data_IF_428963017582
#
_entry.id   IF_428963017582
#
_cell.length_a   1.000
_cell.length_b   1.000
_cell.length_c   1.000
_cell.angle_alpha   90.00
_cell.angle_beta   90.00
_cell.angle_gamma   90.00
#
_symmetry.space_group_name_H-M   'P 1'
#
loop_
_entity.id
_entity.type
_entity.pdbx_description
1 polymer ?
#
# COMPACT_ATOMS: atom_id res chain seq x y z
N UNK A 1 -14.50 39.06 17.14
CA UNK A 1 -13.88 39.44 15.97
C UNK A 1 -12.84 38.86 16.34
N UNK A 2 -12.57 37.73 15.08
CA UNK A 2 -10.88 37.48 14.57
C UNK A 2 -9.83 38.53 15.22
N UNK A 3 -8.77 38.14 15.77
CA UNK A 3 -8.08 39.18 16.50
C UNK A 3 -6.67 38.83 15.29
N UNK A 4 -5.97 39.64 14.83
CA UNK A 4 -4.82 39.16 13.99
C UNK A 4 -3.72 40.18 14.67
N UNK A 5 -2.44 39.46 14.51
CA UNK A 5 -0.63 39.88 14.56
C UNK A 5 -0.06 39.95 13.24
N UNK A 6 0.81 41.00 13.82
CA UNK A 6 1.88 40.94 13.00
C UNK A 6 3.02 40.29 12.98
N UNK A 7 4.02 40.07 12.24
CA UNK A 7 5.43 39.40 11.87
C UNK A 7 6.62 40.01 13.07
N UNK A 8 7.30 39.77 13.78
CA UNK A 8 7.80 40.62 14.31
C UNK A 8 9.12 41.35 13.33
N UNK A 9 9.44 40.49 12.64
CA UNK A 9 10.91 40.47 11.46
C UNK A 9 9.97 40.94 10.17
N UNK A 10 8.99 40.88 10.02
CA UNK A 10 8.52 41.65 8.55
C UNK A 10 7.23 42.05 8.36
N UNK A 11 6.61 42.38 9.15
CA UNK A 11 5.42 43.14 9.69
C UNK A 11 4.45 42.47 8.73
N UNK A 12 4.37 41.36 7.95
CA UNK A 12 3.07 40.54 7.54
C UNK A 12 2.22 40.03 8.51
N UNK A 13 0.85 40.39 8.44
CA UNK A 13 -0.31 40.24 9.18
C UNK A 13 -1.08 38.72 9.05
N UNK A 14 -1.28 38.60 9.99
CA UNK A 14 -1.80 36.74 10.35
C UNK A 14 -2.85 36.61 10.52
N UNK A 15 -4.04 36.06 10.34
CA UNK A 15 -5.25 36.12 11.58
C UNK A 15 -5.20 34.95 12.76
N UNK A 16 -5.32 35.45 14.04
CA UNK A 16 -4.94 34.53 15.46
C UNK A 16 -5.68 33.36 15.42
N UNK A 17 -4.62 32.27 15.19
CA UNK A 17 -5.55 31.08 15.70
C UNK A 17 -4.93 30.59 17.21
N UNK A 18 -6.29 30.00 18.29
CA UNK A 18 -6.06 29.60 19.27
C UNK A 18 -4.88 28.39 19.44
N UNK A 19 -4.76 27.53 18.06
CA UNK A 19 -3.62 26.36 18.01
C UNK A 19 -1.90 26.80 18.10
N UNK A 20 -2.33 28.19 17.71
CA UNK A 20 -0.62 28.78 17.84
C UNK A 20 -0.34 29.64 18.79
N UNK A 21 -0.58 29.62 19.86
CA UNK A 21 -0.21 30.58 21.15
C UNK A 21 0.11 29.32 21.97
N UNK A 22 1.29 29.96 22.41
CA UNK A 22 2.92 29.43 23.09
C UNK A 22 3.29 28.21 22.36
N UNK A 23 3.35 28.02 20.72
CA UNK A 23 4.35 27.43 19.87
C UNK A 23 5.10 28.25 19.25
N UNK A 24 6.09 27.73 18.85
CA UNK A 24 6.86 28.36 17.26
C UNK A 24 6.62 28.78 16.52
N UNK A 25 5.67 29.54 15.73
CA UNK A 25 5.84 29.49 14.49
C UNK A 25 6.63 30.07 13.55
N UNK A 26 6.60 29.45 12.37
CA UNK A 26 7.49 30.41 11.01
C UNK A 26 7.05 31.44 10.20
N UNK A 27 7.40 32.25 9.95
CA UNK A 27 6.48 33.66 8.88
C UNK A 27 6.47 32.81 7.52
N UNK A 28 5.39 32.86 7.34
CA UNK A 28 5.43 32.05 5.70
C UNK A 28 6.08 33.59 4.78
N UNK A 29 6.41 34.26 4.94
CA UNK A 29 6.62 35.81 3.93
C UNK A 29 8.27 35.48 4.06
N UNK A 30 8.99 35.96 5.53
CA UNK A 30 10.20 36.05 5.58
C UNK A 30 10.90 34.48 5.94
N UNK A 31 10.45 33.42 6.90
CA UNK A 31 10.75 32.03 7.15
C UNK A 31 11.58 32.46 8.47
N UNK A 32 11.67 33.21 9.11
CA UNK A 32 12.23 33.81 10.93
C UNK A 32 10.91 33.00 11.80
N UNK A 33 11.62 32.44 12.32
CA UNK A 33 10.63 31.81 13.78
C UNK A 33 10.34 32.93 14.76
N UNK A 34 9.38 32.88 15.30
CA UNK A 34 8.54 33.82 16.17
C UNK A 34 7.80 32.82 17.02
N UNK A 35 7.46 33.68 18.61
CA UNK A 35 6.18 32.37 19.10
C UNK A 35 5.24 33.69 19.39
N UNK A 36 4.06 33.32 19.13
CA UNK A 36 3.06 33.79 20.05
C UNK A 36 2.40 33.59 21.12
N UNK A 37 2.38 34.42 22.18
CA UNK A 37 2.11 34.67 23.57
C UNK A 37 0.55 34.63 23.39
N UNK A 38 -0.11 34.53 24.58
CA UNK A 38 -1.05 34.21 25.04
C UNK A 38 -1.54 35.86 25.07
N UNK A 39 -0.98 36.57 25.14
CA UNK A 39 -1.43 38.33 24.90
C UNK A 39 -1.41 38.85 23.31
N UNK A 40 -1.02 37.93 22.32
CA UNK A 40 -1.27 37.74 21.27
C UNK A 40 -0.30 38.33 20.76
N UNK A 41 0.54 38.62 21.36
CA UNK A 41 1.63 39.57 20.84
C UNK A 41 2.86 38.46 20.17
N UNK A 42 3.24 38.87 19.47
CA UNK A 42 4.35 38.36 18.37
C UNK A 42 5.52 38.26 18.79
N UNK A 43 6.53 37.28 19.41
CA UNK A 43 7.80 38.03 20.26
C UNK A 43 9.05 37.00 19.28
N UNK A 44 10.02 37.55 19.08
CA UNK A 44 11.10 36.97 18.30
C UNK A 44 11.39 35.66 19.05
N UNK A 45 11.53 34.77 18.70
CA UNK A 45 12.21 33.59 19.78
C UNK A 45 13.86 34.09 19.25
N UNK A 46 14.72 35.17 20.70
CA UNK A 46 15.68 35.30 20.88
C UNK A 46 16.66 33.57 20.52
N UNK A 47 17.65 33.96 20.15
CA UNK A 47 18.45 33.01 19.32
C UNK A 47 19.43 32.92 20.97
N UNK A 48 18.90 32.22 21.65
CA UNK A 48 19.07 31.80 23.30
C UNK A 48 20.07 30.83 21.89
N UNK A 49 21.33 30.54 22.20
CA UNK A 49 22.17 29.59 21.71
C UNK A 49 21.60 28.13 23.00
N UNK A 50 20.56 27.55 22.58
CA UNK A 50 20.52 25.90 22.81
C UNK A 50 22.06 25.37 22.93
N UNK A 51 23.00 25.72 23.85
CA UNK A 51 24.19 25.18 24.47
C UNK A 51 23.39 23.47 24.34
N UNK A 52 23.56 22.35 22.82
CA UNK A 52 23.54 21.41 22.65
C UNK A 52 24.38 20.51 24.27
N UNK A 53 23.78 19.76 24.68
CA UNK A 53 24.84 19.10 25.53
C UNK A 53 25.72 18.39 24.98
N UNK A 54 26.91 19.05 25.36
CA UNK A 54 28.60 17.99 24.55
C UNK A 54 28.08 16.67 24.14
N UNK A 55 28.10 16.08 23.72
CA UNK A 55 28.55 14.57 23.25
C UNK A 55 29.63 14.12 24.21
N UNK A 56 28.88 13.51 25.38
CA UNK A 56 29.97 12.46 26.27
C UNK A 56 30.86 11.87 25.60
N UNK A 57 32.13 11.99 25.84
CA UNK A 57 33.24 11.67 25.60
C UNK A 57 33.50 10.18 25.79
N UNK A 58 33.36 9.34 24.41
CA UNK A 58 33.19 7.67 24.61
C UNK A 58 34.72 7.23 25.41
N UNK A 59 34.65 6.48 26.11
CA UNK A 59 35.66 5.98 26.99
C UNK A 59 36.53 4.87 26.54
N UNK A 60 38.26 5.71 26.18
CA UNK A 60 39.13 5.15 25.30
C UNK A 60 39.24 3.54 25.35
N UNK A 61 38.57 2.72 24.26
CA UNK A 61 39.03 1.49 23.90
C UNK A 61 40.42 0.62 24.37
N UNK A 62 40.12 0.08 25.14
CA UNK A 62 41.28 -0.97 25.31
C UNK A 62 40.99 -1.43 24.75
N UNK A 63 42.41 -2.09 24.33
CA UNK A 63 43.00 -3.44 23.17
C UNK A 63 42.67 -4.39 23.80
N UNK A 64 42.09 -5.46 23.09
CA UNK A 64 41.54 -6.85 23.66
C UNK A 64 42.93 -7.58 23.40
N UNK A 65 43.19 -8.26 24.48
CA UNK A 65 43.69 -9.15 24.71
C UNK A 65 43.58 -10.40 23.63
N UNK A 66 44.43 -11.36 23.59
CA UNK A 66 44.15 -12.59 22.20
C UNK A 66 43.78 -13.58 23.31
N UNK A 67 42.62 -13.91 23.11
CA UNK A 67 41.91 -15.42 23.26
C UNK A 67 42.63 -16.57 22.99
N UNK A 68 42.92 -17.22 23.86
CA UNK A 68 43.84 -19.00 23.58
C UNK A 68 42.56 -19.63 23.26
N UNK A 69 42.77 -20.48 22.06
CA UNK A 69 41.89 -21.14 21.37
C UNK A 69 41.33 -22.31 22.60
N UNK A 70 39.85 -22.58 22.52
CA UNK A 70 39.87 -23.66 23.26
C UNK A 70 39.22 -25.02 22.42
N UNK A 71 40.06 -26.03 22.97
CA UNK A 71 39.96 -27.13 21.94
C UNK A 71 38.50 -27.89 21.91
N UNK A 72 38.17 -27.61 20.51
CA UNK A 72 36.82 -28.80 20.18
C UNK A 72 36.48 -29.89 21.00
N UNK A 73 35.35 -30.02 21.57
CA UNK A 73 35.15 -31.62 22.23
C UNK A 73 34.71 -32.57 20.43
N UNK A 74 35.32 -33.51 20.83
CA UNK A 74 34.40 -35.04 19.61
C UNK A 74 33.20 -34.42 19.79
N UNK A 75 32.81 -34.44 18.59
CA UNK A 75 31.14 -35.18 18.07
C UNK A 75 30.61 -36.23 18.53
N UNK A 76 29.46 -36.59 19.30
CA UNK A 76 28.81 -38.14 19.50
C UNK A 76 28.58 -38.47 18.66
N UNK A 77 29.21 -39.95 18.18
CA UNK A 77 28.41 -40.67 17.22
C UNK A 77 27.51 -41.51 17.20
N UNK A 78 26.42 -40.92 16.28
CA UNK A 78 24.88 -40.92 16.83
C UNK A 78 24.52 -42.83 16.13
N UNK A 79 24.13 -43.46 16.48
CA UNK A 79 23.93 -44.81 16.03
C UNK A 79 22.69 -44.97 15.24
N UNK A 80 22.73 -45.69 13.73
CA UNK A 80 21.67 -45.90 13.15
C UNK A 80 20.88 -47.07 13.41
N UNK A 81 19.76 -46.60 13.08
CA UNK A 81 18.80 -47.02 13.45
C UNK A 81 17.99 -47.56 12.30
N UNK A 82 18.02 -49.18 11.71
CA UNK A 82 17.58 -49.23 10.11
C UNK A 82 16.40 -48.74 10.05
N UNK A 83 16.00 -48.32 9.33
CA UNK A 83 14.45 -48.04 8.65
C UNK A 83 13.84 -49.00 7.66
N UNK A 84 12.86 -49.52 8.01
CA UNK A 84 11.89 -50.47 7.44
C UNK A 84 10.96 -49.72 6.38
N UNK A 85 11.74 -49.68 4.70
CA UNK A 85 11.26 -48.88 4.20
C UNK A 85 9.19 -49.77 3.62
N UNK A 86 8.28 -48.61 3.42
CA UNK A 86 7.28 -48.73 3.32
C UNK A 86 6.58 -49.43 1.90
N UNK A 87 6.18 -49.87 1.36
CA UNK A 87 5.73 -50.58 0.12
C UNK A 87 5.29 -49.67 -1.24
N UNK A 88 6.09 -49.71 -2.19
CA UNK A 88 6.08 -48.69 -3.20
C UNK A 88 4.47 -49.45 -4.36
N UNK A 89 3.53 -48.58 -4.40
CA UNK A 89 2.86 -49.13 -5.28
C UNK A 89 3.34 -49.10 -6.89
N UNK A 90 2.70 -49.95 -8.05
CA UNK A 90 3.22 -50.62 -9.18
C UNK A 90 3.21 -48.89 -9.66
N UNK A 91 3.87 -48.51 -10.72
CA UNK A 91 3.83 -47.55 -12.21
C UNK A 91 2.75 -47.96 -13.42
N UNK A 92 2.20 -47.54 -13.64
CA UNK A 92 1.76 -48.31 -15.52
C UNK A 92 2.64 -47.89 -16.61
N UNK A 93 2.78 -48.61 -17.52
CA UNK A 93 3.64 -48.45 -18.80
C UNK A 93 2.77 -46.90 -19.14
N UNK A 94 3.91 -45.87 -19.87
CA UNK A 94 3.41 -45.17 -20.78
C UNK A 94 4.30 -45.71 -21.74
N UNK A 95 4.00 -45.62 -23.66
CA UNK A 95 5.01 -45.77 -24.57
C UNK A 95 5.29 -44.48 -24.82
N UNK A 96 6.64 -44.11 -25.33
CA UNK A 96 7.16 -43.31 -26.18
C UNK A 96 6.77 -42.74 -27.16
N UNK A 97 6.09 -42.00 -27.59
CA UNK A 97 6.53 -41.52 -29.08
C UNK A 97 7.88 -40.09 -29.85
N UNK A 98 8.62 -41.01 -30.39
CA UNK A 98 9.55 -39.95 -30.87
C UNK A 98 9.20 -38.85 -31.45
N UNK A 99 10.07 -37.60 -31.22
CA UNK A 99 10.76 -37.45 -32.15
C UNK A 99 11.03 -35.83 -32.30
N UNK A 100 12.47 -34.89 -32.37
CA UNK A 100 12.50 -34.03 -32.42
C UNK A 100 14.37 -32.87 -31.92
N UNK A 101 15.24 -34.18 -31.98
CA UNK A 101 16.27 -33.13 -32.11
C UNK A 101 16.58 -31.68 -33.19
N UNK A 102 16.58 -30.52 -32.22
CA UNK A 102 17.66 -29.38 -33.23
C UNK A 102 18.43 -28.54 -32.31
N UNK A 103 19.81 -28.94 -32.84
CA UNK A 103 20.64 -28.54 -32.42
C UNK A 103 21.09 -27.07 -33.20
N UNK A 104 21.10 -25.89 -31.64
CA UNK A 104 21.15 -24.68 -32.42
C UNK A 104 23.18 -24.26 -31.88
N UNK A 105 23.73 -24.13 -32.66
CA UNK A 105 25.50 -23.90 -32.71
C UNK A 105 25.25 -22.67 -31.54
N UNK A 106 26.18 -22.33 -30.33
CA UNK A 106 26.07 -21.06 -30.04
C UNK A 106 27.81 -20.69 -30.61
N UNK A 107 27.75 -19.24 -30.92
CA UNK A 107 28.64 -18.83 -31.19
C UNK A 107 29.70 -17.74 -30.13
N UNK A 108 31.10 -18.43 -30.22
CA UNK A 108 32.26 -18.12 -29.41
C UNK A 108 32.17 -16.70 -29.14
N UNK A 109 32.17 -16.12 -27.52
CA UNK A 109 32.03 -14.68 -27.38
C UNK A 109 33.91 -14.84 -27.04
N UNK A 110 34.59 -13.47 -28.12
CA UNK A 110 35.46 -12.88 -28.00
C UNK A 110 36.19 -12.08 -26.23
N UNK A 111 36.79 -12.63 -25.65
CA UNK A 111 37.37 -11.71 -24.47
C UNK A 111 38.07 -10.38 -24.89
N UNK A 112 37.23 -9.36 -24.81
CA UNK A 112 37.85 -7.62 -25.09
C UNK A 112 37.60 -7.21 -23.91
N UNK A 113 38.87 -6.82 -23.18
CA UNK A 113 38.66 -5.67 -21.86
C UNK A 113 38.94 -4.25 -22.92
N UNK A 114 37.81 -3.81 -21.96
CA UNK A 114 37.51 -2.63 -22.19
C UNK A 114 37.12 -1.84 -20.76
N UNK A 115 37.98 -0.69 -20.41
CA UNK A 115 37.99 -0.07 -19.47
C UNK A 115 36.14 0.39 -19.14
N UNK A 116 35.76 -0.12 -18.38
CA UNK A 116 34.37 0.49 -18.40
C UNK A 116 33.66 1.85 -17.66
N UNK A 117 34.28 3.06 -18.60
CA UNK A 117 33.35 4.15 -17.80
C UNK A 117 32.16 3.96 -17.53
N UNK A 118 31.39 4.67 -16.46
CA UNK A 118 29.97 4.57 -16.11
C UNK A 118 29.36 5.89 -16.43
N UNK A 119 28.19 5.17 -17.41
CA UNK A 119 27.31 6.56 -17.83
C UNK A 119 27.18 7.09 -16.92
N UNK A 120 27.02 8.44 -16.98
CA UNK A 120 25.84 9.59 -16.01
C UNK A 120 24.96 8.80 -16.25
N UNK A 121 24.30 8.96 -14.89
CA UNK A 121 22.39 8.97 -14.61
C UNK A 121 21.51 9.76 -15.20
N UNK A 122 22.51 11.56 -15.46
CA UNK A 122 21.59 11.98 -16.52
C UNK A 122 21.62 11.23 -18.44
N UNK A 123 22.88 11.05 -18.36
CA UNK A 123 22.54 10.84 -20.06
C UNK A 123 21.12 9.53 -19.97
N UNK A 124 21.18 8.57 -18.83
CA UNK A 124 19.83 8.12 -18.95
C UNK A 124 18.46 8.53 -18.90
N UNK A 125 18.42 9.55 -17.84
CA UNK A 125 17.02 10.60 -17.64
C UNK A 125 16.54 11.25 -18.78
N UNK A 126 17.74 11.87 -19.86
CA UNK A 126 17.39 12.38 -20.97
C UNK A 126 17.05 11.47 -22.06
N UNK A 127 17.48 10.69 -22.44
CA UNK A 127 17.12 9.13 -23.20
C UNK A 127 15.94 8.77 -23.06
N UNK A 128 15.18 8.75 -21.92
CA UNK A 128 14.32 8.28 -21.52
C UNK A 128 12.71 9.82 -21.40
N UNK A 129 13.57 10.61 -21.24
CA UNK A 129 12.70 11.62 -22.05
C UNK A 129 12.35 12.14 -23.50
N UNK A 130 13.29 11.27 -23.97
CA UNK A 130 13.49 11.87 -25.42
C UNK A 130 12.22 10.44 -26.02
N UNK A 131 12.78 9.28 -25.45
CA UNK A 131 11.60 8.22 -25.88
C UNK A 131 10.05 8.80 -25.47
N UNK A 132 9.74 9.30 -24.33
CA UNK A 132 8.66 9.96 -24.01
C UNK A 132 7.86 10.86 -25.08
N UNK A 133 8.76 11.85 -25.72
CA UNK A 133 8.77 13.10 -26.50
C UNK A 133 8.19 11.95 -27.74
N UNK A 134 9.05 11.03 -28.29
CA UNK A 134 8.74 10.19 -29.62
C UNK A 134 7.45 9.61 -29.92
N UNK A 135 7.11 8.55 -28.35
CA UNK A 135 5.72 8.23 -28.83
C UNK A 135 4.78 8.97 -28.27
N UNK A 136 4.63 10.09 -27.65
CA UNK A 136 3.96 11.63 -27.38
C UNK A 136 3.66 11.58 -28.97
N UNK A 137 4.38 11.87 -30.21
CA UNK A 137 4.30 12.70 -31.22
C UNK A 137 3.97 11.29 -32.25
N UNK A 138 4.35 10.22 -32.20
CA UNK A 138 3.63 8.92 -33.01
C UNK A 138 1.95 8.97 -32.31
N UNK A 139 1.69 9.07 -31.16
CA UNK A 139 0.69 8.72 -30.45
C UNK A 139 -0.88 9.47 -31.58
N UNK A 140 0.06 11.01 -31.10
CA UNK A 140 -0.73 12.37 -31.50
C UNK A 140 -0.84 12.09 -33.43
N UNK A 141 0.27 11.42 -34.21
CA UNK A 141 -0.18 11.16 -35.43
C UNK A 141 -1.42 10.51 -35.87
N UNK A 142 -1.24 9.05 -35.06
CA UNK A 142 -2.35 7.46 -35.59
C UNK A 142 -4.09 8.48 -35.04
N UNK A 143 -3.41 9.12 -33.97
CA UNK A 143 -5.13 10.46 -33.60
C UNK A 143 -5.13 10.99 -34.89
N UNK A 144 -4.50 11.89 -34.95
CA UNK A 144 -5.14 13.13 -36.20
C UNK A 144 -5.11 11.98 -37.41
N UNK A 145 -4.47 11.01 -37.62
CA UNK A 145 -4.93 9.92 -39.19
C UNK A 145 -6.42 9.18 -38.59
N UNK A 146 -6.71 8.94 -37.64
CA UNK A 146 -7.96 8.80 -37.53
C UNK A 146 -9.05 9.32 -37.31
N UNK A 147 -8.91 10.09 -36.85
CA UNK A 147 -9.59 11.41 -37.14
C UNK A 147 -9.91 12.11 -38.85
N UNK A 148 -8.98 11.97 -39.26
CA UNK A 148 -9.39 12.20 -40.63
C UNK A 148 -9.50 11.40 -41.57
N UNK A 149 -9.64 9.89 -41.24
CA UNK A 149 -10.50 8.86 -41.52
C UNK A 149 -12.09 8.80 -41.16
N UNK A 150 -11.81 9.19 -39.95
CA UNK A 150 -13.44 9.35 -39.88
C UNK A 150 -14.53 10.47 -40.63
N UNK A 151 -13.52 11.61 -40.67
CA UNK A 151 -14.09 12.83 -40.99
C UNK A 151 -14.35 12.38 -43.03
N UNK A 152 -13.37 11.30 -43.61
CA UNK A 152 -13.80 11.52 -44.55
C UNK A 152 -15.10 10.35 -45.00
N UNK A 153 -15.09 9.37 -44.00
CA UNK A 153 -15.92 8.40 -43.97
C UNK A 153 -17.30 8.82 -43.90
N UNK A 154 -17.55 10.21 -43.10
CA UNK A 154 -18.79 11.01 -42.83
C UNK A 154 -19.38 11.79 -44.12
N UNK A 155 -18.21 12.46 -44.72
CA UNK A 155 -18.51 12.86 -46.29
C UNK A 155 -18.54 12.12 -47.55
N UNK A 156 -17.55 11.10 -47.36
CA UNK A 156 -18.23 10.20 -48.55
C UNK A 156 -19.59 9.09 -48.56
N UNK A 157 -19.91 9.17 -46.71
CA UNK A 157 -21.70 8.97 -46.71
C UNK A 157 -22.53 10.16 -47.13
N UNK A 158 -22.14 11.18 -46.88
CA UNK A 158 -22.72 12.42 -46.95
C UNK A 158 -22.88 12.86 -48.66
N UNK A 159 -21.97 12.16 -49.50
CA UNK A 159 -21.64 12.51 -50.88
C UNK A 159 -22.76 11.10 -51.36
N UNK A 160 -22.55 9.69 -51.16
CA UNK A 160 -23.52 8.90 -51.21
C UNK A 160 -24.91 8.93 -51.17
N UNK A 161 -25.02 9.34 -49.66
CA UNK A 161 -26.74 10.05 -49.85
C UNK A 161 -27.31 10.99 -50.83
N UNK A 162 -26.26 12.00 -51.23
CA UNK A 162 -26.66 12.91 -52.00
C UNK A 162 -26.95 12.56 -53.45
N UNK A 163 -26.02 11.60 -54.20
CA UNK A 163 -25.76 11.52 -55.19
C UNK A 163 -27.15 10.26 -55.84
N UNK A 164 -27.88 9.80 -54.99
CA UNK A 164 -29.79 8.54 -54.74
C UNK A 164 -30.10 9.68 -55.35
N UNK A 165 -30.07 11.02 -55.77
CA UNK A 165 -31.36 11.91 -56.00
C UNK A 165 -30.99 12.59 -57.17
N UNK A 166 -29.84 12.42 -57.64
CA UNK A 166 -29.23 12.89 -59.23
C UNK A 166 -29.03 11.87 -60.15
N UNK A 167 -29.93 10.61 -60.32
CA UNK A 167 -29.43 10.16 -61.62
C UNK A 167 -30.59 10.95 -62.34
N UNK A 168 -29.63 10.91 -63.75
CA UNK A 168 -29.78 11.83 -65.05
C UNK A 168 -31.11 11.01 -65.80
N UNK A 169 -32.18 11.19 -65.75
CA UNK A 169 -33.13 10.78 -66.97
C UNK A 169 -32.42 10.74 -68.46
N UNK A 170 -32.18 9.26 -68.87
CA UNK A 170 -32.20 8.85 -70.28
C UNK A 170 -33.39 9.44 -70.75
N UNK A 171 -33.59 10.13 -71.80
CA UNK A 171 -34.51 10.62 -72.68
C UNK A 171 -35.37 9.32 -73.22
N UNK A 172 -36.06 9.54 -73.05
CA UNK A 172 -37.29 8.17 -73.91
C UNK A 172 -38.07 9.37 -74.57
N UNK A 173 -38.48 9.27 -75.64
CA UNK A 173 -39.04 10.15 -76.64
C UNK A 173 -40.71 10.50 -76.50
N UNK A 174 -40.62 11.36 -75.62
CA UNK A 174 -41.98 12.20 -76.01
C UNK A 174 -43.07 11.53 -76.08
N UNK A 175 -43.87 11.49 -74.76
CA UNK A 175 -45.36 11.28 -74.51
C UNK A 175 -45.99 12.40 -73.79
N UNK A 176 -46.54 13.60 -74.14
CA UNK A 176 -46.90 14.37 -73.79
C UNK A 176 -48.35 13.90 -72.78
N UNK A 177 -48.14 15.17 -71.90
CA UNK A 177 -49.54 15.49 -71.11
C UNK A 177 -49.60 14.71 -69.44
N UNK A 178 -49.40 15.82 -68.66
CA UNK A 178 -49.69 15.78 -67.16
C UNK A 178 -48.71 16.51 -66.61
N UNK A 179 -48.48 17.80 -65.71
CA UNK A 179 -48.80 18.49 -64.90
C UNK A 179 -49.45 17.68 -63.68
N UNK A 180 -49.72 16.88 -63.16
CA UNK A 180 -50.38 16.38 -62.58
C UNK A 180 -49.86 17.23 -60.57
N UNK A 181 -50.90 18.48 -60.82
CA UNK A 181 -50.92 18.43 -59.31
C UNK A 181 -50.29 17.41 -58.35
N UNK A 182 -48.77 17.17 -57.69
CA UNK A 182 -48.80 16.86 -56.33
C UNK A 182 -50.05 17.25 -55.56
N UNK A 183 -50.97 16.03 -55.62
CA UNK A 183 -51.95 16.42 -54.10
C UNK A 183 -51.06 16.07 -52.65
N UNK A 184 -51.52 17.19 -52.06
CA UNK A 184 -50.74 17.10 -50.74
C UNK A 184 -50.63 15.52 -50.32
N UNK A 185 -49.29 15.14 -49.91
CA UNK A 185 -48.51 14.16 -50.00
C UNK A 185 -49.48 12.79 -48.98
N UNK A 186 -50.36 12.13 -49.04
CA UNK A 186 -50.93 11.44 -48.30
C UNK A 186 -49.94 10.62 -47.39
N UNK A 187 -49.77 11.53 -46.04
CA UNK A 187 -49.36 10.73 -45.18
C UNK A 187 -50.16 9.24 -44.34
N UNK A 188 -49.65 8.41 -45.54
CA UNK A 188 -50.32 7.38 -45.39
C UNK A 188 -48.74 7.04 -43.83
N UNK A 189 -50.21 6.49 -42.85
CA UNK A 189 -49.81 6.47 -41.59
C UNK A 189 -49.22 5.32 -41.14
N UNK A 190 -48.47 4.69 -42.13
CA UNK A 190 -47.04 4.04 -42.09
C UNK A 190 -46.08 4.94 -41.73
N UNK A 191 -45.62 5.77 -41.94
CA UNK A 191 -44.44 6.34 -41.87
C UNK A 191 -44.39 6.57 -40.44
N UNK A 192 -45.07 7.29 -39.90
CA UNK A 192 -45.43 7.54 -38.46
C UNK A 192 -45.45 6.45 -37.67
N UNK A 193 -45.60 5.10 -37.90
CA UNK A 193 -45.14 3.59 -37.16
C UNK A 193 -43.89 3.08 -37.28
N UNK A 194 -43.43 3.36 -38.56
CA UNK A 194 -41.51 3.18 -38.57
C UNK A 194 -40.92 3.92 -37.82
N UNK A 195 -40.93 5.49 -37.91
CA UNK A 195 -40.95 6.30 -36.75
C UNK A 195 -40.84 5.93 -35.52
N UNK A 196 -41.92 5.20 -35.18
CA UNK A 196 -41.87 4.94 -32.95
C UNK A 196 -41.24 3.56 -33.31
N UNK A 197 -40.94 3.02 -34.23
CA UNK A 197 -40.17 1.32 -34.34
C UNK A 197 -38.93 1.73 -34.27
N UNK A 198 -38.39 2.55 -35.10
CA UNK A 198 -36.88 2.89 -34.99
C UNK A 198 -36.42 4.09 -33.77
N UNK A 199 -37.28 4.70 -33.45
CA UNK A 199 -37.15 5.56 -32.25
C UNK A 199 -37.09 4.18 -30.72
N UNK A 200 -37.96 3.41 -30.76
CA UNK A 200 -38.24 1.97 -29.84
C UNK A 200 -37.02 1.57 -29.54
N UNK A 201 -36.45 1.18 -31.41
CA UNK A 201 -35.19 0.68 -31.16
C UNK A 201 -34.07 1.59 -30.92
N UNK A 202 -33.87 2.51 -30.89
CA UNK A 202 -32.73 3.55 -30.80
C UNK A 202 -32.88 4.05 -29.24
N UNK A 203 -33.70 3.46 -28.39
CA UNK A 203 -34.09 3.83 -27.41
C UNK A 203 -33.40 2.36 -26.30
N UNK A 204 -33.60 1.30 -27.06
CA UNK A 204 -33.12 -0.01 -26.92
C UNK A 204 -32.06 -0.34 -26.76
N UNK A 205 -31.30 -0.20 -28.25
CA UNK A 205 -29.86 0.26 -28.10
C UNK A 205 -29.23 1.20 -27.12
N UNK A 206 -29.55 2.29 -27.04
CA UNK A 206 -28.97 3.27 -26.21
C UNK A 206 -28.76 2.61 -24.59
N UNK A 207 -29.60 2.02 -24.24
CA UNK A 207 -30.09 1.48 -23.12
C UNK A 207 -29.08 0.50 -22.86
N UNK A 208 -28.86 -0.34 -23.89
CA UNK A 208 -27.84 -1.58 -23.93
C UNK A 208 -26.84 -0.82 -23.67
N UNK A 209 -26.16 0.14 -24.56
CA UNK A 209 -24.84 0.71 -24.41
C UNK A 209 -24.79 1.40 -22.81
N UNK A 210 -25.28 2.08 -22.06
CA UNK A 210 -25.72 2.59 -20.76
C UNK A 210 -25.63 1.73 -19.83
N UNK A 211 -25.86 0.46 -19.87
CA UNK A 211 -25.61 -0.67 -18.88
C UNK A 211 -24.44 -1.12 -19.33
N UNK A 212 -23.70 -1.16 -20.47
CA UNK A 212 -22.35 -1.79 -20.88
C UNK A 212 -21.17 -1.20 -20.01
N UNK A 213 -21.30 0.37 -20.34
CA UNK A 213 -20.69 1.44 -19.81
C UNK A 213 -20.72 1.66 -18.53
N UNK A 214 -22.27 1.27 -17.88
CA UNK A 214 -21.80 1.46 -16.07
C UNK A 214 -21.55 -0.10 -15.34
N UNK A 215 -21.62 -1.10 -16.31
CA UNK A 215 -20.91 -2.14 -15.86
C UNK A 215 -19.44 -1.97 -16.22
N UNK A 216 -18.89 -1.49 -16.79
CA UNK A 216 -17.16 -1.53 -17.66
C UNK A 216 -16.89 -0.64 -16.18
N UNK A 217 -17.81 0.78 -15.87
CA UNK A 217 -17.64 1.53 -14.65
C UNK A 217 -17.64 0.59 -13.68
N UNK A 218 -17.87 0.30 -12.97
CA UNK A 218 -18.08 -0.59 -11.94
C UNK A 218 -16.35 -1.63 -11.98
N UNK A 219 -16.44 -1.86 -12.78
CA UNK A 219 -15.48 -3.05 -13.10
C UNK A 219 -13.69 -2.13 -12.94
N UNK A 220 -14.10 -0.89 -13.32
CA UNK A 220 -12.97 -0.11 -12.98
C UNK A 220 -12.54 0.99 -11.76
N UNK A 221 -13.53 1.01 -11.06
CA UNK A 221 -13.66 1.29 -9.68
C UNK A 221 -12.99 0.46 -8.76
N UNK A 222 -11.71 1.27 -8.31
CA UNK A 222 -10.43 0.57 -7.83
C UNK A 222 -11.28 -0.01 -6.56
N UNK A 223 -11.11 -1.06 -6.16
CA UNK A 223 -12.14 -1.44 -4.86
C UNK A 223 -11.07 -1.07 -4.11
N UNK A 224 -11.95 -0.80 -2.53
CA UNK A 224 -11.21 -0.39 -0.99
C UNK A 224 -9.85 -0.77 -0.75
N UNK A 225 -9.76 -2.64 -0.76
CA UNK A 225 -8.78 -3.26 -0.97
C UNK A 225 -7.59 -2.90 -2.20
N UNK A 226 -7.76 -2.65 -2.83
CA UNK A 226 -7.24 -2.10 -3.87
C UNK A 226 -6.25 -0.87 -4.02
N UNK A 227 -6.95 0.22 -3.28
CA UNK A 227 -6.76 1.63 -3.28
C UNK A 227 -5.76 1.49 -2.05
N UNK A 228 -6.09 0.70 -1.14
CA UNK A 228 -5.18 0.21 0.38
C UNK A 228 -3.43 -0.05 -0.28
N UNK A 229 -3.83 -1.13 -1.51
CA UNK A 229 -2.65 -1.62 -1.89
C UNK A 229 -2.11 -0.50 -2.61
N UNK A 230 -2.34 0.41 -3.52
CA UNK A 230 -1.55 1.31 -4.42
C UNK A 230 -1.41 2.22 -3.41
N UNK A 231 -1.81 2.47 -2.20
CA UNK A 231 -1.37 4.00 -1.13
C UNK A 231 -0.43 3.17 -0.56
N UNK A 232 -0.05 1.86 -0.06
CA UNK A 232 1.14 1.34 0.50
C UNK A 232 2.18 1.21 -0.28
N UNK A 233 2.25 0.87 -2.05
CA UNK A 233 2.98 1.26 -3.26
C UNK A 233 3.41 2.43 -3.53
N UNK A 234 2.54 3.06 -2.96
CA UNK A 234 2.61 4.71 -3.92
C UNK A 234 4.19 5.28 -3.76
N UNK A 235 4.56 5.89 -4.65
CA UNK A 235 5.87 6.76 -4.91
C UNK A 235 6.40 7.11 -3.56
N UNK A 236 7.38 7.21 -2.97
CA UNK A 236 7.33 7.74 -1.68
C UNK A 236 8.35 9.33 -2.07
N UNK A 237 7.83 10.14 -1.43
CA UNK A 237 8.03 11.71 -1.98
C UNK A 237 9.89 12.11 -1.77
N UNK A 238 9.92 13.03 -2.86
CA UNK A 238 11.40 13.29 -3.06
C UNK A 238 12.18 13.51 -1.91
N UNK A 239 11.62 14.34 -1.06
CA UNK A 239 12.27 14.13 0.01
C UNK A 239 12.67 13.25 1.34
N UNK A 240 12.20 12.38 1.13
CA UNK A 240 12.45 10.80 1.63
C UNK A 240 13.17 10.33 0.83
N UNK A 241 13.25 10.15 -0.23
CA UNK A 241 14.24 9.58 -0.99
C UNK A 241 15.59 9.35 -1.26
N UNK A 242 15.75 9.99 -0.16
CA UNK A 242 17.68 9.65 0.69
C UNK A 242 18.02 8.31 1.32
N UNK A 243 19.32 8.38 1.08
CA UNK A 243 19.62 6.89 1.51
C UNK A 243 19.30 6.29 3.03
N UNK A 244 18.69 5.35 3.26
CA UNK A 244 18.03 4.74 4.88
C UNK A 244 17.11 5.55 5.44
N UNK A 245 15.96 6.29 4.05
CA UNK A 245 14.65 6.71 4.35
C UNK A 245 13.62 6.41 3.69
N UNK A 246 14.21 6.41 2.29
CA UNK A 246 13.22 5.47 2.09
C UNK A 246 12.07 4.08 2.43
N UNK A 247 13.10 3.51 2.88
CA UNK A 247 12.25 1.66 3.56
C UNK A 247 11.51 2.30 4.79
N UNK A 248 11.98 2.75 5.31
CA UNK A 248 11.24 3.58 7.42
C UNK A 248 9.63 4.14 6.55
N UNK A 249 10.15 4.99 5.40
CA UNK A 249 8.96 5.76 4.96
C UNK A 249 7.74 4.84 4.40
N UNK A 250 7.96 3.77 3.61
CA UNK A 250 7.54 2.49 3.20
C UNK A 250 6.61 1.82 4.48
N UNK A 251 7.10 1.79 5.51
CA UNK A 251 6.80 0.96 6.55
C UNK A 251 5.43 1.64 7.31
N UNK A 252 5.58 2.89 7.51
CA UNK A 252 4.89 4.39 7.88
C UNK A 252 3.42 4.13 7.80
N UNK A 253 3.63 3.95 6.25
CA UNK A 253 2.21 3.55 5.75
C UNK A 253 1.06 2.23 6.18
N UNK A 254 2.11 1.59 6.55
CA UNK A 254 1.42 -0.26 7.40
C UNK A 254 0.63 0.60 8.48
N UNK A 255 0.35 -0.23 9.24
CA UNK A 255 -0.56 -0.06 10.65
C UNK A 255 0.65 -0.42 11.28
N UNK A 256 1.00 -1.24 11.47
CA UNK A 256 2.22 -1.20 12.08
C UNK A 256 3.91 -1.40 11.47
N UNK A 257 4.49 -0.62 12.04
CA UNK A 257 6.16 -0.36 11.18
C UNK A 257 6.88 -1.57 11.71
N UNK A 258 6.95 -2.60 12.96
CA UNK A 258 7.17 -3.55 12.97
C UNK A 258 5.94 -4.55 14.03
N UNK A 259 6.42 -5.78 13.73
CA UNK A 259 5.70 -6.79 14.20
C UNK A 259 6.10 -7.34 15.54
N UNK A 260 5.22 -8.25 16.31
CA UNK A 260 5.68 -8.13 18.03
C UNK A 260 7.35 -9.38 17.62
N UNK A 261 7.08 -10.19 16.51
CA UNK A 261 8.33 -11.21 16.45
C UNK A 261 9.50 -10.31 15.77
N UNK A 262 9.20 -8.80 15.82
CA UNK A 262 10.74 -7.91 15.06
C UNK A 262 10.85 -8.25 13.43
N UNK A 263 9.22 -8.87 12.77
CA UNK A 263 9.23 -8.68 11.48
C UNK A 263 8.87 -7.28 11.39
N UNK A 264 8.94 -6.81 10.11
CA UNK A 264 8.49 -5.91 9.54
C UNK A 264 7.88 -6.13 8.14
N UNK A 265 6.60 -5.29 7.93
CA UNK A 265 6.15 -5.37 6.55
C UNK A 265 7.31 -5.15 5.64
N UNK A 266 7.31 -5.75 4.55
CA UNK A 266 8.20 -6.05 3.42
C UNK A 266 7.90 -4.91 2.25
N UNK A 267 8.94 -3.87 2.26
CA UNK A 267 8.67 -2.55 1.36
C UNK A 267 9.00 -2.88 -0.02
N UNK A 268 7.46 -3.26 -0.27
CA UNK A 268 7.22 -3.38 -1.90
C UNK A 268 6.73 -2.04 -2.36
N UNK A 269 7.27 -1.40 -3.49
CA UNK A 269 7.25 -1.10 -4.24
C UNK A 269 6.46 -0.67 -5.48
N UNK A 270 5.58 -2.04 -5.43
CA UNK A 270 4.59 -2.43 -6.69
C UNK A 270 4.28 -3.58 -6.16
N UNK A 271 3.06 -4.38 -6.29
CA UNK A 271 2.20 -5.35 -5.75
C UNK A 271 1.45 -5.91 -6.98
N UNK A 272 1.85 -6.08 -7.88
CA UNK A 272 0.99 -6.34 -9.46
C UNK A 272 0.37 -7.59 -8.89
N UNK A 273 -0.38 -7.93 -9.46
CA UNK A 273 -1.47 -8.81 -9.33
C UNK A 273 -2.05 -9.40 -7.85
N UNK A 274 -2.34 -8.30 -7.17
CA UNK A 274 -2.04 -8.73 -6.04
C UNK A 274 -4.08 -9.03 -6.06
N UNK A 275 -3.71 -10.51 -5.66
CA UNK A 275 -5.64 -10.99 -4.96
C UNK A 275 -6.04 -11.02 -4.02
N UNK A 276 -7.04 -10.44 -3.85
CA UNK A 276 -7.73 -10.24 -2.65
C UNK A 276 -8.33 -11.54 -1.73
N UNK A 277 -7.50 -12.65 -1.16
CA UNK A 277 -8.07 -13.94 -0.13
C UNK A 277 -9.47 -13.79 0.58
N UNK A 278 -9.33 -14.86 1.43
CA UNK A 278 -10.65 -14.78 2.36
C UNK A 278 -9.86 -13.61 3.30
N UNK A 279 -11.18 -13.25 4.02
CA UNK A 279 -11.30 -12.60 5.05
C UNK A 279 -12.16 -12.75 6.37
N UNK A 280 -12.43 -11.76 7.21
CA UNK A 280 -12.79 -12.14 8.15
C UNK A 280 -13.26 -11.09 8.57
N UNK A 281 -14.07 -11.14 10.15
CA UNK A 281 -14.07 -10.05 11.41
C UNK A 281 -13.98 -10.03 12.78
N UNK A 282 -13.91 -9.08 13.09
CA UNK A 282 -13.56 -9.36 14.50
C UNK A 282 -14.31 -8.43 15.31
N UNK A 283 -15.48 -8.82 16.33
CA UNK A 283 -16.56 -8.10 16.99
C UNK A 283 -15.94 -7.09 17.90
N UNK A 284 -16.00 -5.77 17.65
CA UNK A 284 -15.50 -4.74 18.10
C UNK A 284 -15.64 -4.64 19.88
N UNK A 285 -16.57 -5.19 19.88
CA UNK A 285 -17.56 -5.55 21.70
C UNK A 285 -16.16 -6.90 22.27
N UNK A 286 -16.25 -8.17 21.98
CA UNK A 286 -15.89 -8.74 21.98
C UNK A 286 -13.43 -8.46 22.60
N UNK A 287 -13.38 -7.71 21.76
CA UNK A 287 -11.92 -7.25 21.74
C UNK A 287 -12.07 -6.21 23.21
N UNK A 288 -12.97 -5.30 23.14
CA UNK A 288 -12.90 -4.33 23.87
C UNK A 288 -13.37 -4.67 25.13
N UNK A 289 -14.47 -6.12 25.33
CA UNK A 289 -14.28 -6.97 26.87
C UNK A 289 -12.62 -7.55 27.44
N UNK A 290 -12.55 -7.90 26.18
CA UNK A 290 -11.05 -8.87 26.61
C UNK A 290 -9.69 -7.86 26.68
N UNK A 291 -9.69 -6.43 26.57
CA UNK A 291 -9.27 -5.73 26.80
C UNK A 291 -9.25 -4.54 27.54
N UNK A 292 -10.54 -4.66 28.49
CA UNK A 292 -10.93 -3.84 29.68
C UNK A 292 -10.26 -3.70 30.67
N UNK A 293 -9.46 -4.87 30.81
CA UNK A 293 -8.00 -4.71 32.07
C UNK A 293 -7.06 -4.21 31.72
N UNK A 294 -6.33 -4.26 30.64
CA UNK A 294 -5.62 -3.29 29.83
C UNK A 294 -4.91 -1.43 29.86
N UNK A 295 -6.60 -1.14 30.48
CA UNK A 295 -6.45 0.01 31.04
C UNK A 295 -5.64 0.67 32.08
N UNK A 296 -4.73 1.39 31.71
CA UNK A 296 -3.86 1.73 32.68
C UNK A 296 -2.29 0.56 33.01
N UNK A 297 -1.97 -0.24 32.07
CA UNK A 297 -0.91 -1.10 31.94
C UNK A 297 -0.32 -0.73 30.90
N UNK A 298 1.19 -1.01 31.01
CA UNK A 298 2.05 -0.75 30.52
C UNK A 298 2.82 -2.27 29.60
N UNK A 299 2.76 -2.60 28.69
CA UNK A 299 3.72 -3.47 28.52
C UNK A 299 4.81 -3.38 28.29
N UNK A 300 5.72 -4.81 29.16
CA UNK A 300 7.13 -4.69 29.96
C UNK A 300 7.34 -5.78 28.75
N UNK A 301 8.42 -5.47 27.65
CA UNK A 301 9.16 -6.56 26.94
C UNK A 301 9.92 -7.85 27.62
N UNK A 302 10.74 -6.97 28.63
CA UNK A 302 11.33 -8.05 29.45
C UNK A 302 10.32 -9.44 30.36
N UNK A 303 9.15 -9.13 30.92
CA UNK A 303 8.68 -10.09 31.77
C UNK A 303 7.33 -10.75 30.71
N UNK A 304 7.65 -10.34 29.15
CA UNK A 304 6.77 -10.50 28.16
C UNK A 304 4.86 -10.59 29.13
N UNK A 305 4.98 -8.96 29.32
CA UNK A 305 3.68 -8.88 30.14
C UNK A 305 3.02 -7.98 30.52
N UNK A 306 2.14 -7.25 30.64
CA UNK A 306 1.31 -6.04 31.02
C UNK A 306 1.54 -5.75 32.50
N UNK A 307 2.16 -4.68 33.05
CA UNK A 307 2.13 -4.40 34.59
C UNK A 307 1.41 -3.06 34.76
N UNK A 308 0.53 -2.70 35.77
CA UNK A 308 -0.18 -2.16 36.22
C UNK A 308 0.89 -0.89 36.26
N UNK A 309 0.54 0.61 35.50
CA UNK A 309 1.33 1.97 35.29
C UNK A 309 1.87 2.12 36.82
N UNK A 310 1.37 2.03 37.67
CA UNK A 310 1.45 2.14 39.38
C UNK A 310 2.50 1.42 40.05
N UNK A 311 3.25 0.53 39.04
CA UNK A 311 3.71 -0.28 39.30
C UNK A 311 4.88 -0.65 38.60
N UNK A 312 4.78 0.21 37.40
CA UNK A 312 6.02 0.11 36.04
C UNK A 312 7.52 0.19 36.83
N UNK A 313 7.40 1.41 38.10
CA UNK A 313 8.78 1.41 38.07
C UNK A 313 9.37 0.10 39.40
N UNK A 314 8.47 -0.11 39.96
CA UNK A 314 8.76 -1.65 41.13
C UNK A 314 9.42 -2.48 39.79
N UNK A 315 8.62 -2.86 38.86
CA UNK A 315 8.93 -4.06 38.04
C UNK A 315 10.48 -4.03 37.34
N UNK A 316 10.44 -2.49 36.75
CA UNK A 316 11.63 -2.26 36.18
C UNK A 316 12.68 -2.27 37.33
N UNK A 317 12.70 -2.05 38.59
CA UNK A 317 13.75 -1.70 39.56
C UNK A 317 14.22 -3.55 40.02
N UNK A 318 13.16 -4.23 39.76
CA UNK A 318 13.41 -5.77 40.23
C UNK A 318 13.85 -6.34 39.03
N UNK A 319 13.98 -6.03 37.57
CA UNK A 319 14.83 -6.65 36.12
C UNK A 319 16.01 -6.06 36.62
N UNK A 320 16.13 -5.22 37.26
CA UNK A 320 18.02 -4.29 37.61
C UNK A 320 18.64 -5.73 38.41
N UNK A 321 17.64 -6.32 39.48
CA UNK A 321 18.17 -6.51 40.61
C UNK A 321 18.28 -8.46 39.82
N UNK A 322 16.77 -8.78 39.47
CA UNK A 322 17.26 -10.46 39.24
C UNK A 322 16.46 -10.58 37.75
N UNK A 323 16.86 -11.78 37.36
CA UNK A 323 16.83 -12.36 35.65
C UNK A 323 14.94 -12.16 35.57
N UNK A 324 14.86 -11.75 34.54
CA UNK A 324 13.22 -11.69 34.18
C UNK A 324 12.43 -12.94 34.69
N UNK A 325 12.50 -14.14 34.57
CA UNK A 325 12.07 -15.02 34.92
C UNK A 325 12.18 -15.79 36.31
N UNK A 326 12.63 -14.67 37.12
CA UNK A 326 12.66 -14.71 38.71
C UNK A 326 11.61 -13.76 38.71
N UNK A 327 11.41 -12.66 38.49
CA UNK A 327 10.61 -11.62 38.73
C UNK A 327 9.32 -11.81 38.76
N UNK A 328 9.01 -12.91 36.93
CA UNK A 328 7.91 -13.62 36.43
C UNK A 328 7.24 -14.71 37.64
N UNK A 329 8.29 -15.20 38.44
CA UNK A 329 7.70 -16.54 39.22
C UNK A 329 7.35 -15.50 40.93
N UNK A 330 8.39 -14.55 40.98
CA UNK A 330 7.84 -14.07 42.15
C UNK A 330 6.84 -12.21 42.28
N UNK A 331 6.40 -12.31 40.97
CA UNK A 331 5.31 -11.15 40.54
C UNK A 331 4.71 -10.82 41.80
N UNK A 332 3.46 -11.73 42.00
CA UNK A 332 2.87 -11.93 43.19
C UNK A 332 3.39 -11.53 44.45
N UNK A 333 4.22 -12.31 45.17
CA UNK A 333 5.51 -11.58 46.29
C UNK A 333 5.42 -10.27 46.15
N UNK A 334 6.48 -9.73 44.81
CA UNK A 334 6.33 -8.95 45.21
C UNK A 334 5.61 -7.81 44.66
N UNK A 335 4.50 -7.90 44.47
CA UNK A 335 2.87 -7.03 44.68
C UNK A 335 2.92 -6.35 42.93
N UNK A 336 3.91 -7.00 42.92
CA UNK A 336 3.49 -7.31 41.01
C UNK A 336 2.44 -7.33 39.88
N UNK A 337 1.63 -7.00 39.80
CA UNK A 337 -0.18 -7.60 38.75
C UNK A 337 0.54 -7.43 37.49
N UNK A 338 1.12 -8.37 37.40
CA UNK A 338 1.57 -9.10 35.80
C UNK A 338 0.21 -9.78 35.16
N UNK A 339 -0.04 -9.14 33.95
CA UNK A 339 -1.41 -9.80 33.27
C UNK A 339 0.28 -10.71 31.91
N UNK A 340 0.25 -11.64 32.04
CA UNK A 340 1.17 -12.58 31.16
C UNK A 340 0.62 -12.52 29.58
N UNK A 341 1.20 -13.06 28.32
CA UNK A 341 0.78 -13.30 27.33
C UNK A 341 0.09 -14.15 27.09
N UNK A 342 0.15 -15.08 27.40
CA UNK A 342 -0.93 -16.36 27.60
C UNK A 342 -2.04 -16.11 28.01
N UNK A 343 -1.75 -15.29 29.29
CA UNK A 343 -3.85 -14.92 30.11
C UNK A 343 -4.00 -14.16 29.17
N UNK A 344 -3.59 -13.08 28.27
CA UNK A 344 -4.32 -12.53 27.17
C UNK A 344 -4.58 -13.37 26.25
N UNK A 345 -4.10 -14.12 25.72
CA UNK A 345 -4.29 -15.20 24.41
C UNK A 345 -5.40 -16.03 24.74
N UNK A 346 -6.01 -16.61 26.50
CA UNK A 346 -6.69 -16.95 27.12
C UNK A 346 -7.60 -16.49 26.76
N UNK A 347 -8.28 -15.26 27.36
CA UNK A 347 -9.07 -14.05 27.39
C UNK A 347 -9.72 -13.93 26.06
N UNK A 348 -8.74 -13.70 25.04
CA UNK A 348 -9.33 -13.23 23.79
C UNK A 348 -9.64 -14.70 23.00
N UNK A 349 -9.13 -16.18 23.43
CA UNK A 349 -10.06 -17.22 23.15
C UNK A 349 -11.35 -17.11 23.83
N UNK A 350 -11.58 -16.88 25.43
CA UNK A 350 -12.63 -17.27 25.68
C UNK A 350 -13.99 -16.45 25.40
N UNK A 351 -13.34 -15.01 24.83
CA UNK A 351 -14.52 -14.62 23.91
C UNK A 351 -14.65 -14.79 22.42
N UNK A 352 -14.61 -15.93 22.05
CA UNK A 352 -14.58 -16.98 20.74
C UNK A 352 -13.54 -15.63 19.61
N UNK A 353 -12.58 -15.52 19.98
CA UNK A 353 -11.66 -15.27 18.88
C UNK A 353 -11.10 -16.13 18.30
N UNK A 354 -10.82 -16.56 16.98
CA UNK A 354 -10.21 -17.33 16.82
C UNK A 354 -8.33 -17.41 16.85
N UNK A 355 -7.85 -18.17 16.72
CA UNK A 355 -6.27 -18.04 17.08
C UNK A 355 -5.47 -16.96 16.04
N UNK A 356 -6.35 -16.79 14.66
CA UNK A 356 -5.63 -16.27 14.12
C UNK A 356 -6.18 -14.33 14.23
N UNK A 357 -7.31 -14.11 14.59
CA UNK A 357 -8.44 -13.05 15.04
C UNK A 357 -7.23 -12.56 16.34
N UNK A 358 -7.10 -13.57 17.42
CA UNK A 358 -6.32 -13.09 18.67
C UNK A 358 -4.88 -13.32 18.18
N UNK A 359 -4.55 -13.60 17.41
CA UNK A 359 -2.79 -13.27 17.32
C UNK A 359 -3.15 -11.66 16.14
N UNK A 360 -3.77 -11.52 15.27
CA UNK A 360 -4.15 -9.96 15.03
C UNK A 360 -4.14 -8.98 15.75
N UNK A 361 -5.17 -9.25 16.78
CA UNK A 361 -5.21 -8.52 18.23
C UNK A 361 -3.92 -7.96 18.85
N UNK A 362 -3.18 -9.49 19.24
CA UNK A 362 -2.44 -9.05 20.24
C UNK A 362 -1.08 -8.32 19.35
N UNK A 363 -1.09 -8.32 18.12
CA UNK A 363 0.04 -8.08 16.76
C UNK A 363 -0.18 -6.32 16.88
N UNK A 364 -1.57 -5.96 17.23
CA UNK A 364 -1.60 -4.32 17.16
C UNK A 364 -1.26 -3.79 18.74
N UNK A 365 -1.53 -4.74 19.64
CA UNK A 365 -0.95 -4.43 20.87
C UNK A 365 0.33 -4.19 21.15
N UNK A 366 1.29 -5.36 21.09
CA UNK A 366 2.67 -5.27 21.10
C UNK A 366 3.56 -5.11 19.90
N UNK A 367 3.14 -4.20 18.57
CA UNK A 367 3.46 -4.10 17.13
C UNK A 367 3.85 -2.81 17.45
N UNK A 368 5.29 -2.44 16.99
CA UNK A 368 5.39 -0.54 16.97
C UNK A 368 4.43 0.28 15.71
N UNK A 369 3.75 1.11 16.38
CA UNK A 369 2.83 1.61 15.43
C UNK A 369 3.44 2.48 14.18
N UNK A 370 2.68 2.41 13.25
CA UNK A 370 3.57 3.36 12.11
C UNK A 370 3.09 4.78 11.96
N UNK A 371 2.38 5.69 11.05
CA UNK A 371 2.30 7.15 11.03
C UNK A 371 1.05 7.05 11.83
N UNK A 372 0.16 6.06 11.45
CA UNK A 372 -1.52 6.35 11.91
C UNK A 372 -1.42 5.28 13.36
N UNK A 373 -0.25 5.76 14.24
CA UNK A 373 -0.57 5.64 15.59
C UNK A 373 -2.25 5.40 16.39
N UNK A 374 -2.97 6.22 16.22
CA UNK A 374 -3.89 6.76 16.47
C UNK A 374 -4.62 5.42 16.85
N UNK A 375 -4.70 4.32 16.01
CA UNK A 375 -5.63 3.01 16.00
C UNK A 375 -4.93 1.80 17.28
N UNK A 376 -3.53 2.07 16.89
CA UNK A 376 -3.09 1.03 18.32
C UNK A 376 -2.92 1.17 19.32
N UNK A 377 -2.86 2.93 19.88
CA UNK A 377 -3.14 3.71 20.97
C UNK A 377 -4.34 3.24 21.53
N UNK A 378 -5.50 3.86 20.44
CA UNK A 378 -6.88 3.87 20.95
C UNK A 378 -7.43 2.14 21.06
N UNK A 379 -7.03 1.35 20.36
CA UNK A 379 -6.89 -0.58 20.89
C UNK A 379 -6.19 -0.59 22.62
N UNK A 380 -5.05 -0.21 22.46
CA UNK A 380 -4.76 0.30 24.22
C UNK A 380 -4.84 0.41 24.93
N UNK A 381 -5.69 1.83 24.71
CA UNK A 381 -6.64 2.33 25.68
C UNK A 381 -8.41 1.81 25.66
N UNK A 382 -7.84 0.20 25.89
CA UNK A 382 -9.47 -0.29 25.65
C UNK A 382 -10.23 -0.86 24.79
N UNK A 383 -10.04 0.40 23.20
CA UNK A 383 -10.70 0.02 22.39
C UNK A 383 -11.89 0.44 22.27
N UNK A 384 -12.63 1.41 23.15
CA UNK A 384 -13.63 2.51 23.07
C UNK A 384 -14.06 2.51 22.13
N UNK A 385 -15.29 2.58 21.58
CA UNK A 385 -16.11 3.08 20.39
C UNK A 385 -15.98 1.79 19.22
N UNK A 386 -15.08 0.87 19.13
CA UNK A 386 -14.65 -0.28 18.21
C UNK A 386 -16.00 -0.36 17.69
N UNK A 387 -16.38 -0.96 16.86
CA UNK A 387 -17.83 -2.04 16.51
C UNK A 387 -17.41 -3.42 15.67
N UNK A 388 -15.82 -3.45 15.19
CA UNK A 388 -15.48 -4.42 14.20
C UNK A 388 -14.12 -4.03 13.71
N UNK A 389 -13.41 -4.77 13.72
CA UNK A 389 -12.36 -5.19 12.70
C UNK A 389 -12.41 -5.83 12.16
N UNK A 390 -12.28 -5.65 10.17
CA UNK A 390 -12.32 -6.07 9.04
C UNK A 390 -11.24 -6.58 8.68
N UNK A 391 -10.63 -7.73 8.19
CA UNK A 391 -9.09 -8.40 8.07
C UNK A 391 -9.25 -9.05 6.84
N UNK A 392 -8.31 -9.25 5.85
CA UNK A 392 -8.68 -10.00 4.51
C UNK A 392 -7.01 -10.07 4.30
N UNK A 393 -6.80 -11.22 3.86
CA UNK A 393 -5.70 -11.88 3.19
C UNK A 393 -5.67 -11.21 1.94
N UNK A 394 -4.50 -11.18 1.13
CA UNK A 394 -4.20 -10.96 -0.56
C UNK A 394 -2.79 -11.76 -0.29
N UNK A 395 -2.51 -12.17 -1.58
CA UNK A 395 -1.37 -12.34 -2.19
C UNK A 395 -1.21 -12.22 -3.62
N UNK A 396 -0.26 -12.79 -4.06
CA UNK A 396 0.00 -12.24 -5.39
C UNK A 396 1.52 -12.70 -5.97
N UNK A 397 2.03 -13.63 -7.22
CA UNK A 397 3.37 -14.22 -7.82
C UNK A 397 4.05 -13.12 -8.22
N UNK A 398 4.24 -11.82 -8.46
CA UNK A 398 4.98 -10.90 -8.43
C UNK A 398 4.58 -9.70 -8.13
N UNK A 399 5.81 -8.97 -7.44
CA UNK A 399 5.85 -7.82 -6.86
C UNK A 399 7.41 -7.41 -6.26
N UNK A 400 7.55 -6.25 -6.52
CA UNK A 400 8.69 -5.36 -6.82
C UNK A 400 9.29 -5.65 -4.91
N UNK A 401 10.06 -5.91 -4.77
CA UNK A 401 10.61 -5.80 -3.33
C UNK A 401 11.86 -4.83 -3.02
N UNK A 402 11.81 -3.65 -2.32
CA UNK A 402 13.00 -3.13 -2.71
C UNK A 402 13.81 -3.66 -1.36
N UNK A 403 15.45 -3.64 -1.87
CA UNK A 403 16.24 -4.54 -0.28
C UNK A 403 17.36 -3.17 -1.07
N UNK A 404 18.19 -2.65 0.46
CA UNK A 404 18.79 -1.98 0.59
C UNK A 404 20.07 -2.81 0.76
N UNK A 405 21.03 -1.85 -0.12
CA UNK A 405 22.73 -2.78 -0.30
C UNK A 405 23.46 -1.58 0.03
N UNK A 406 23.00 -0.96 1.45
CA UNK A 406 23.87 -0.17 2.15
C UNK A 406 23.87 1.36 1.38
N UNK A 407 23.31 1.71 1.16
CA UNK A 407 22.90 3.10 0.33
C UNK A 407 22.23 3.70 -1.26
N UNK A 408 22.39 2.42 -2.11
CA UNK A 408 21.83 1.50 -2.99
C UNK A 408 20.70 0.71 -2.85
N UNK A 409 19.09 1.30 -3.83
CA UNK A 409 18.27 0.16 -3.66
C UNK A 409 18.32 -0.39 -4.69
N UNK A 410 18.37 -1.49 -4.99
CA UNK A 410 17.31 -2.88 -5.27
C UNK A 410 16.26 -3.00 -5.39
N UNK A 411 15.61 -2.96 -6.67
CA UNK A 411 14.39 -3.72 -7.16
C UNK A 411 14.66 -5.64 -7.30
N UNK A 412 13.85 -6.30 -6.67
CA UNK A 412 13.72 -7.86 -6.70
C UNK A 412 12.25 -8.12 -6.82
N UNK A 413 11.89 -8.72 -7.94
CA UNK A 413 10.78 -9.60 -7.99
C UNK A 413 10.90 -10.72 -7.24
N UNK A 414 9.67 -10.85 -6.59
CA UNK A 414 8.74 -11.69 -5.58
C UNK A 414 7.72 -12.09 -5.30
N UNK A 415 7.26 -12.99 -5.05
CA UNK A 415 6.00 -13.38 -4.95
C UNK A 415 5.53 -13.09 -3.37
N UNK A 416 4.62 -12.61 -2.96
CA UNK A 416 4.09 -12.27 -1.61
C UNK A 416 2.69 -12.73 -1.16
N UNK A 417 2.73 -12.44 -0.14
CA UNK A 417 1.67 -12.61 0.76
C UNK A 417 1.23 -11.60 1.67
N UNK A 418 0.05 -11.39 2.28
CA UNK A 418 -0.11 -10.23 3.44
C UNK A 418 -1.29 -10.15 3.89
N UNK A 419 -1.87 -9.30 4.73
CA UNK A 419 -3.22 -8.85 5.64
C UNK A 419 -3.19 -7.73 5.66
N UNK A 420 -4.79 -7.22 4.75
CA UNK A 420 -4.94 -5.75 4.93
C UNK A 420 -5.95 -5.71 6.27
N UNK A 421 -6.20 -4.67 7.45
CA UNK A 421 -6.73 -4.36 8.46
C UNK A 421 -7.46 -3.04 8.22
N UNK A 422 -8.54 -2.78 8.41
CA UNK A 422 -9.59 -1.92 8.79
C UNK A 422 -10.47 -1.81 10.23
N UNK A 423 -10.79 -0.45 10.65
CA UNK A 423 -11.15 -0.45 11.95
C UNK A 423 -12.96 -0.12 11.74
N UNK A 424 -13.94 -0.43 12.05
CA UNK A 424 -14.69 0.02 11.76
C UNK A 424 -15.82 0.50 13.11
N UNK A 425 -16.24 1.86 13.29
CA UNK A 425 -16.53 2.31 14.41
C UNK A 425 -16.38 4.01 14.45
N UNK A 426 -16.79 4.63 15.85
CA UNK A 426 -17.25 6.06 15.90
C UNK A 426 -15.76 6.71 15.96
N UNK A 427 -15.13 7.48 15.45
CA UNK A 427 -13.68 8.18 15.48
C UNK A 427 -12.62 7.02 14.92
N UNK A 428 -12.88 5.42 14.44
CA UNK A 428 -12.11 4.94 13.93
C UNK A 428 -11.36 4.93 12.52
N UNK A 429 -10.39 5.16 12.24
CA UNK A 429 -10.15 5.02 10.63
C UNK A 429 -10.21 4.29 9.69
N UNK A 430 -11.22 4.61 8.72
CA UNK A 430 -12.52 4.10 7.72
C UNK A 430 -11.46 3.38 6.60
N UNK A 431 -10.17 3.49 6.92
CA UNK A 431 -9.20 2.87 5.57
C UNK A 431 -8.91 1.31 5.71
N UNK A 432 -8.19 0.82 4.61
CA UNK A 432 -7.69 -0.37 4.78
C UNK A 432 -6.59 0.03 4.63
N UNK A 433 -5.52 -0.65 5.37
CA UNK A 433 -3.95 -0.85 5.71
C UNK A 433 -3.29 -2.40 5.88
N UNK A 434 -2.54 -2.56 4.81
CA UNK A 434 -0.97 -3.41 5.04
C UNK A 434 -1.02 -3.21 6.62
N UNK A 435 -1.46 -4.61 7.24
CA UNK A 435 -0.72 -4.81 9.14
C UNK A 435 0.85 -5.47 8.38
N UNK A 436 0.32 -6.54 7.80
CA UNK A 436 1.84 -7.46 7.75
C UNK A 436 1.93 -7.59 6.06
N UNK A 437 3.08 -8.14 5.60
CA UNK A 437 3.51 -7.89 4.26
C UNK A 437 4.46 -9.13 4.21
N UNK A 438 5.17 -9.81 3.57
CA UNK A 438 6.29 -10.63 3.39
C UNK A 438 6.29 -11.51 2.51
N UNK A 439 7.87 -11.34 1.58
CA UNK A 439 8.10 -12.67 0.33
C UNK A 439 8.01 -13.65 0.60
N UNK A 440 7.69 -14.72 -0.26
CA UNK A 440 6.93 -15.68 -0.21
C UNK A 440 8.45 -16.26 -1.08
N UNK A 441 8.91 -17.81 -0.21
CA UNK A 441 10.02 -18.65 -1.04
C UNK A 441 9.91 -18.60 -2.91
N UNK A 442 10.46 -18.62 -3.40
CA UNK A 442 10.13 -18.90 -4.58
C UNK A 442 10.20 -20.40 -4.92
N UNK A 443 8.97 -20.97 -5.05
CA UNK A 443 9.07 -22.51 -5.78
C UNK A 443 9.92 -23.13 -6.83
N UNK A 444 11.20 -23.66 -6.51
CA UNK A 444 12.36 -23.96 -7.13
C UNK A 444 11.61 -25.23 -8.55
#
# INVERSE_FOLDING_TARGET
MSGTFACPHCQAVYPVKPVLMGKAVRCTTCRKPFMLGEDGIARPVGTVAISQPAPDQAPAAAEPAPLAQAPIPAAPVQATVPVVPPAVPSPRPIEPASTGSARVELPATQSGRMASAKPSTERRARAQSERFAAVKREMSTTLQSALGEAIKQEEAKAKAGSERVARPQREGPASEGGQGKLGPAALTGEGERGQAETRWWMIGCGGVVAVVLFAAWLMWTPSETGRALADYTAPVSADLTGPGRRIPAIWKRAWLARLPDATRPAPFVDLRQAVAGAGGFIPGRSVSEALADLNDRHWVAALDGWVLTAQLFTAEEQLKKQPASEVIAKAALLGIDLLDRTTLRKRLADRQLDGESAALVEAFLLGEPGENASACDRLRSGGKGLEKIEWRRFSGTSGRLLRDLGGRYESVERPFAGVLVRFVGPGWPKEWRVMALQPLPIAR
#
